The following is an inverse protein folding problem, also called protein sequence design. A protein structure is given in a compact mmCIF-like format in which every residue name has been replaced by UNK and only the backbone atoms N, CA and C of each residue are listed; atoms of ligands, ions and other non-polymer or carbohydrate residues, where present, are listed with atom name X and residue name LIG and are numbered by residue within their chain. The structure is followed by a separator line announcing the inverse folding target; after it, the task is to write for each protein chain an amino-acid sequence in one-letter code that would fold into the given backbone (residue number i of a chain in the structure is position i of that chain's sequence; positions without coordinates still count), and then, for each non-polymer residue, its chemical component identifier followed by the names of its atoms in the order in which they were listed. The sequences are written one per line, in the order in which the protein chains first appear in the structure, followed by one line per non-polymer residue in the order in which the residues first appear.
data_IF_277784120781
#
_entry.id   IF_277784120781
#
_cell.length_a   1.000
_cell.length_b   1.000
_cell.length_c   1.000
_cell.angle_alpha   90.00
_cell.angle_beta   90.00
_cell.angle_gamma   90.00
#
_symmetry.space_group_name_H-M   'P 1'
#
loop_
_entity.id
_entity.type
_entity.pdbx_description
1 polymer ?
#
# COMPACT_ATOMS: atom_id res chain seq x y z
N UNK A 1 59.24 -44.25 -41.69
CA UNK A 1 58.66 -42.55 -42.05
C UNK A 1 57.57 -42.42 -41.25
N UNK A 2 57.63 -41.72 -40.13
CA UNK A 2 56.42 -40.98 -39.42
C UNK A 2 55.53 -40.17 -40.19
N UNK A 3 54.73 -40.53 -40.26
CA UNK A 3 53.57 -39.37 -40.96
C UNK A 3 52.97 -38.61 -39.35
N UNK A 4 52.82 -37.14 -39.61
CA UNK A 4 51.77 -36.56 -37.84
C UNK A 4 51.02 -35.55 -38.78
N UNK A 5 49.74 -36.40 -38.75
CA UNK A 5 48.56 -35.53 -38.80
C UNK A 5 47.99 -34.62 -37.87
N UNK A 6 47.83 -33.17 -37.93
CA UNK A 6 47.49 -32.54 -36.92
C UNK A 6 46.01 -31.88 -37.65
N UNK A 7 44.48 -32.25 -36.80
CA UNK A 7 43.36 -31.92 -36.44
C UNK A 7 43.25 -30.52 -36.52
N UNK A 8 42.91 -29.51 -37.52
CA UNK A 8 42.69 -28.33 -36.78
C UNK A 8 40.83 -27.69 -36.49
N UNK A 9 41.05 -27.14 -35.36
CA UNK A 9 39.47 -26.26 -35.13
C UNK A 9 38.94 -25.53 -35.42
N UNK A 10 37.53 -25.77 -36.29
CA UNK A 10 37.14 -24.93 -37.08
C UNK A 10 35.59 -24.51 -36.15
N UNK A 11 35.57 -23.43 -36.36
CA UNK A 11 33.96 -22.91 -35.47
C UNK A 11 32.84 -22.85 -36.22
N UNK A 12 32.49 -24.18 -36.19
CA UNK A 12 31.37 -25.67 -36.84
C UNK A 12 30.33 -25.75 -35.75
N UNK A 13 30.28 -24.81 -34.51
CA UNK A 13 29.29 -25.38 -33.81
C UNK A 13 28.86 -23.93 -33.14
N UNK A 14 27.34 -23.93 -32.88
CA UNK A 14 26.80 -22.92 -32.32
C UNK A 14 26.56 -23.54 -30.06
N UNK A 15 27.38 -21.86 -29.44
CA UNK A 15 27.26 -22.71 -28.22
C UNK A 15 25.32 -23.17 -27.79
N UNK A 16 25.38 -23.65 -26.28
CA UNK A 16 23.83 -24.44 -26.82
C UNK A 16 24.04 -23.97 -24.89
N UNK A 17 22.51 -23.56 -24.73
CA UNK A 17 22.39 -23.83 -22.82
C UNK A 17 21.54 -25.31 -23.23
N UNK A 18 22.43 -25.23 -21.32
CA UNK A 18 21.44 -26.68 -21.08
C UNK A 18 19.98 -26.69 -20.53
N UNK A 19 19.45 -25.33 -20.32
CA UNK A 19 18.00 -25.00 -20.26
C UNK A 19 17.87 -24.00 -20.99
N UNK A 20 17.15 -23.94 -22.46
CA UNK A 20 16.65 -22.32 -22.83
C UNK A 20 15.83 -21.79 -22.24
N UNK A 21 15.28 -21.87 -21.45
CA UNK A 21 14.11 -21.36 -21.09
C UNK A 21 13.94 -21.65 -19.23
N UNK A 22 14.51 -20.56 -18.52
CA UNK A 22 14.45 -21.01 -16.94
C UNK A 22 13.29 -19.64 -16.51
N UNK A 23 12.80 -20.20 -15.17
CA UNK A 23 11.64 -19.64 -14.26
C UNK A 23 12.64 -19.57 -12.85
N UNK A 24 12.10 -18.15 -12.42
CA UNK A 24 12.76 -18.55 -11.43
C UNK A 24 11.64 -17.29 -10.35
N UNK A 25 11.84 -17.71 -9.08
CA UNK A 25 10.77 -16.78 -8.27
C UNK A 25 12.06 -16.30 -6.99
N UNK A 26 11.62 -14.57 -6.52
CA UNK A 26 12.68 -14.21 -6.15
C UNK A 26 11.55 -13.04 -5.51
N UNK A 27 11.84 -13.31 -3.79
CA UNK A 27 11.35 -12.25 -2.87
C UNK A 27 11.88 -11.02 -3.32
N UNK A 28 10.68 -10.14 -3.27
CA UNK A 28 10.84 -8.41 -3.48
C UNK A 28 12.15 -8.02 -2.11
N UNK A 29 11.66 -8.75 -0.97
CA UNK A 29 12.76 -8.60 0.32
C UNK A 29 14.25 -9.26 0.13
N UNK A 30 14.93 -9.64 -1.43
CA UNK A 30 15.88 -10.07 -1.70
C UNK A 30 17.27 -9.13 -1.63
N UNK A 31 18.35 -9.27 -1.06
CA UNK A 31 18.99 -8.19 -0.67
C UNK A 31 20.08 -7.66 -2.03
N UNK A 32 19.80 -6.69 -2.24
CA UNK A 32 21.41 -6.12 -3.47
C UNK A 32 22.49 -6.90 -3.33
N UNK A 33 22.91 -7.48 -4.53
CA UNK A 33 24.05 -8.10 -4.83
C UNK A 33 23.62 -9.58 -4.49
N UNK A 34 22.42 -10.02 -3.95
CA UNK A 34 22.27 -11.55 -4.21
C UNK A 34 22.19 -12.22 -5.55
N UNK A 35 22.75 -13.08 -5.64
CA UNK A 35 22.81 -14.23 -6.71
C UNK A 35 21.72 -14.42 -7.12
N UNK A 36 20.76 -14.25 -8.09
CA UNK A 36 19.48 -14.61 -8.28
C UNK A 36 19.30 -16.39 -9.11
N UNK A 37 20.15 -16.39 -10.17
CA UNK A 37 20.50 -17.28 -11.24
C UNK A 37 22.01 -17.96 -11.09
N UNK A 38 22.38 -18.87 -10.13
CA UNK A 38 23.79 -19.64 -10.45
C UNK A 38 24.48 -19.54 -11.73
N UNK A 39 25.26 -19.86 -11.98
CA UNK A 39 26.66 -19.86 -13.40
C UNK A 39 26.65 -20.96 -14.08
N UNK A 40 26.33 -22.50 -12.94
CA UNK A 40 26.37 -23.45 -13.70
C UNK A 40 25.02 -23.94 -14.36
N UNK A 41 23.72 -23.00 -14.14
CA UNK A 41 22.30 -23.06 -14.49
C UNK A 41 22.27 -22.45 -16.03
N UNK A 42 23.24 -21.49 -16.16
CA UNK A 42 23.28 -20.52 -17.47
C UNK A 42 24.42 -20.66 -18.16
N UNK A 43 25.40 -21.53 -18.00
CA UNK A 43 26.73 -21.51 -18.87
C UNK A 43 26.20 -22.27 -19.94
N UNK A 44 26.41 -21.75 -21.15
CA UNK A 44 26.52 -22.07 -22.26
C UNK A 44 27.24 -23.04 -22.56
N UNK A 45 27.61 -24.21 -23.22
CA UNK A 45 28.63 -25.02 -23.53
C UNK A 45 28.76 -24.88 -25.13
N UNK A 46 30.00 -24.92 -25.94
CA UNK A 46 30.50 -25.05 -27.18
C UNK A 46 31.11 -26.50 -27.83
N UNK A 47 30.71 -26.89 -28.46
CA UNK A 47 31.60 -28.05 -28.87
C UNK A 47 32.88 -28.00 -29.32
N UNK A 48 33.19 -26.37 -30.16
CA UNK A 48 34.14 -25.91 -30.64
C UNK A 48 35.42 -25.74 -29.25
N UNK A 49 35.26 -26.26 -28.10
CA UNK A 49 35.64 -25.65 -26.87
C UNK A 49 36.21 -24.29 -26.80
N UNK A 50 35.64 -22.97 -27.14
CA UNK A 50 35.74 -21.38 -27.69
C UNK A 50 35.04 -21.00 -26.23
N UNK A 51 35.42 -19.96 -25.94
CA UNK A 51 35.47 -19.10 -24.94
C UNK A 51 33.79 -18.57 -25.31
N UNK A 52 33.50 -18.40 -24.00
CA UNK A 52 31.66 -17.90 -24.44
C UNK A 52 31.69 -16.54 -23.62
N UNK A 53 30.73 -15.91 -24.59
CA UNK A 53 30.46 -14.92 -24.11
C UNK A 53 29.06 -14.13 -23.91
N UNK A 54 28.95 -13.21 -22.79
CA UNK A 54 27.25 -13.33 -22.19
C UNK A 54 27.39 -12.02 -22.87
N UNK A 55 26.03 -11.83 -23.01
CA UNK A 55 25.23 -10.33 -22.29
C UNK A 55 24.08 -10.08 -22.01
N UNK A 56 23.43 -9.69 -21.29
CA UNK A 56 21.79 -9.83 -20.46
C UNK A 56 21.07 -8.25 -20.69
N UNK A 57 20.04 -8.33 -21.41
CA UNK A 57 19.42 -7.56 -21.67
C UNK A 57 17.59 -7.64 -21.06
N UNK A 58 17.05 -6.77 -20.61
CA UNK A 58 15.50 -6.90 -19.72
C UNK A 58 14.43 -6.66 -21.22
N UNK A 59 13.07 -7.58 -21.47
CA UNK A 59 12.25 -7.11 -22.10
C UNK A 59 11.17 -6.69 -21.84
N UNK A 60 10.77 -6.41 -20.82
CA UNK A 60 10.06 -5.34 -20.12
C UNK A 60 10.41 -4.26 -19.43
N UNK A 61 9.54 -3.40 -20.05
CA UNK A 61 9.51 -1.64 -19.52
C UNK A 61 9.86 -1.81 -18.10
N UNK A 62 10.82 -0.73 -18.04
CA UNK A 62 10.77 -0.42 -16.58
C UNK A 62 11.57 -1.39 -15.70
N UNK A 63 11.82 -2.63 -16.13
CA UNK A 63 12.99 -3.31 -15.24
C UNK A 63 14.17 -3.67 -15.22
N UNK A 64 14.27 -2.73 -16.23
CA UNK A 64 16.04 -2.31 -17.01
C UNK A 64 16.96 -1.85 -15.74
N UNK A 65 18.18 -2.98 -15.20
CA UNK A 65 19.34 -2.29 -14.48
C UNK A 65 18.54 -2.89 -13.08
N UNK A 66 17.75 -3.80 -12.83
CA UNK A 66 17.41 -4.49 -12.10
C UNK A 66 18.62 -5.61 -11.95
N UNK A 67 18.73 -6.42 -12.94
CA UNK A 67 19.56 -7.62 -13.16
C UNK A 67 20.92 -7.49 -13.77
N UNK A 68 21.79 -8.31 -13.49
CA UNK A 68 23.16 -8.13 -14.28
C UNK A 68 23.96 -8.98 -14.20
N UNK A 69 24.11 -9.49 -15.43
CA UNK A 69 25.59 -10.75 -15.22
C UNK A 69 27.18 -10.09 -14.05
N UNK A 70 27.65 -11.25 -13.34
CA UNK A 70 28.67 -11.04 -12.84
C UNK A 70 29.82 -10.42 -13.99
N UNK A 71 29.85 -11.04 -14.96
CA UNK A 71 30.87 -10.61 -16.18
C UNK A 71 30.89 -11.22 -17.50
N UNK A 72 31.30 -10.26 -18.40
CA UNK A 72 31.26 -10.89 -19.80
C UNK A 72 31.18 -12.66 -20.20
N UNK A 73 32.21 -13.33 -19.23
CA UNK A 73 32.37 -14.67 -19.13
C UNK A 73 32.13 -15.51 -18.07
N UNK A 74 30.97 -14.38 -17.23
CA UNK A 74 30.72 -15.29 -15.88
C UNK A 74 29.09 -14.64 -16.02
N UNK A 75 28.42 -15.75 -16.47
CA UNK A 75 26.32 -15.50 -16.60
C UNK A 75 26.00 -15.67 -15.39
N UNK A 76 26.61 -15.52 -13.98
CA UNK A 76 25.78 -15.53 -12.87
C UNK A 76 25.01 -14.07 -13.16
N UNK A 77 23.85 -14.22 -12.76
CA UNK A 77 22.51 -13.11 -12.66
C UNK A 77 22.77 -12.69 -11.03
N UNK A 78 22.91 -11.98 -11.15
CA UNK A 78 22.52 -10.98 -9.76
C UNK A 78 21.97 -9.59 -9.49
N UNK A 79 20.96 -9.31 -8.15
CA UNK A 79 20.45 -8.52 -8.29
C UNK A 79 21.14 -6.85 -8.41
N UNK A 80 20.85 -6.16 -8.85
CA UNK A 80 21.23 -4.26 -8.62
C UNK A 80 20.52 -3.57 -7.99
N UNK A 81 19.21 -3.80 -7.74
CA UNK A 81 18.14 -2.81 -7.06
C UNK A 81 17.26 -3.19 -6.47
N UNK A 82 16.73 -2.78 -5.49
CA UNK A 82 15.87 -3.09 -4.77
C UNK A 82 14.40 -3.29 -5.44
N UNK A 83 13.77 -4.66 -5.19
CA UNK A 83 12.82 -5.29 -5.94
C UNK A 83 11.68 -4.34 -4.98
N UNK A 84 10.50 -4.08 -6.09
CA UNK A 84 9.21 -3.59 -5.19
C UNK A 84 8.23 -4.12 -6.01
N UNK A 85 7.40 -5.28 -5.51
CA UNK A 85 6.19 -6.24 -5.80
C UNK A 85 5.56 -5.15 -6.36
N UNK A 86 5.01 -3.82 -6.22
CA UNK A 86 3.90 -2.95 -6.48
C UNK A 86 4.44 -2.34 -7.73
N UNK A 87 6.03 -2.48 -8.41
CA UNK A 87 5.97 -1.56 -9.51
C UNK A 87 6.11 -2.46 -10.46
N UNK A 88 6.80 -4.22 -10.27
CA UNK A 88 6.40 -4.96 -11.23
C UNK A 88 6.17 -6.51 -10.43
N UNK A 89 6.03 -7.50 -10.91
CA UNK A 89 5.27 -8.46 -10.60
C UNK A 89 6.26 -9.45 -11.43
N UNK A 90 6.54 -8.82 -12.30
CA UNK A 90 7.44 -10.27 -13.09
C UNK A 90 8.30 -9.68 -14.16
N UNK A 91 10.01 -10.06 -14.66
CA UNK A 91 10.57 -9.58 -15.83
C UNK A 91 10.74 -10.12 -16.18
N UNK A 92 10.82 -10.50 -17.76
CA UNK A 92 11.64 -11.28 -18.97
C UNK A 92 13.18 -10.68 -19.13
N UNK A 93 14.14 -11.72 -18.70
CA UNK A 93 15.60 -11.08 -19.38
C UNK A 93 15.85 -12.07 -20.74
N UNK A 94 16.80 -11.85 -21.20
CA UNK A 94 17.21 -12.58 -22.76
C UNK A 94 18.36 -12.83 -22.28
N UNK A 95 19.36 -13.76 -22.09
CA UNK A 95 21.16 -13.81 -22.10
C UNK A 95 21.06 -14.75 -23.28
N UNK A 96 22.12 -13.89 -24.18
CA UNK A 96 22.77 -14.02 -25.51
C UNK A 96 24.09 -14.72 -24.79
N UNK A 97 24.38 -15.79 -25.79
CA UNK A 97 25.55 -16.36 -25.68
C UNK A 97 26.30 -16.24 -27.11
N UNK A 98 27.55 -15.75 -27.40
CA UNK A 98 28.64 -15.88 -28.06
C UNK A 98 30.13 -16.59 -27.98
N UNK A 99 30.25 -17.04 -28.89
CA UNK A 99 31.69 -18.04 -29.09
C UNK A 99 32.77 -16.92 -29.59
N UNK A 100 32.38 -15.67 -29.62
CA UNK A 100 33.61 -14.49 -29.71
C UNK A 100 33.34 -13.70 -29.29
N UNK A 101 34.14 -12.09 -29.15
CA UNK A 101 34.29 -11.34 -28.74
C UNK A 101 32.97 -10.06 -29.38
N UNK A 102 32.19 -9.34 -28.95
CA UNK A 102 31.42 -8.08 -29.51
C UNK A 102 32.68 -7.37 -30.56
N UNK A 103 32.29 -7.37 -32.08
CA UNK A 103 32.86 -6.57 -33.23
C UNK A 103 34.16 -7.73 -33.76
N UNK A 104 34.26 -8.38 -33.33
CA UNK A 104 34.59 -9.46 -34.03
C UNK A 104 34.93 -9.77 -35.58
N UNK A 105 36.07 -9.77 -36.35
CA UNK A 105 35.45 -9.76 -37.97
C UNK A 105 35.21 -10.99 -38.40
N UNK A 106 35.55 -12.24 -37.29
CA UNK A 106 35.41 -13.35 -37.84
C UNK A 106 33.76 -13.96 -37.82
N UNK A 107 33.04 -14.86 -38.21
CA UNK A 107 31.77 -14.79 -38.32
C UNK A 107 31.41 -15.69 -36.87
N UNK A 108 30.50 -14.77 -36.18
CA UNK A 108 30.16 -15.52 -35.09
C UNK A 108 28.88 -16.01 -34.43
N UNK A 109 29.32 -17.01 -33.82
CA UNK A 109 27.93 -18.29 -33.44
C UNK A 109 27.10 -17.80 -32.35
N UNK A 110 25.72 -18.05 -32.37
CA UNK A 110 25.20 -17.66 -31.30
C UNK A 110 23.90 -18.26 -30.28
N UNK A 111 23.58 -18.21 -29.53
CA UNK A 111 22.62 -18.66 -29.02
C UNK A 111 22.16 -17.99 -27.69
N UNK A 112 20.48 -17.42 -27.40
CA UNK A 112 20.18 -17.14 -26.70
C UNK A 112 18.84 -17.98 -25.85
N UNK A 113 18.92 -17.93 -24.28
CA UNK A 113 18.36 -18.40 -23.17
C UNK A 113 16.84 -17.18 -22.51
N UNK A 114 16.04 -17.65 -22.00
CA UNK A 114 15.47 -16.78 -21.65
C UNK A 114 14.57 -16.86 -20.19
N UNK A 115 14.80 -16.04 -19.67
CA UNK A 115 15.28 -16.25 -18.16
C UNK A 115 13.74 -15.24 -17.65
N UNK A 116 12.55 -15.71 -17.08
CA UNK A 116 11.26 -15.37 -16.60
C UNK A 116 11.70 -15.20 -15.04
N UNK A 117 11.89 -14.03 -14.36
CA UNK A 117 11.61 -13.37 -12.89
C UNK A 117 10.47 -13.38 -12.54
N UNK A 118 9.81 -14.56 -11.65
CA UNK A 118 8.79 -14.03 -11.07
C UNK A 118 8.99 -13.29 -9.31
N UNK A 119 8.21 -11.79 -9.13
CA UNK A 119 8.66 -11.24 -7.68
C UNK A 119 7.23 -12.02 -7.01
N UNK A 120 7.83 -12.19 -5.55
CA UNK A 120 6.69 -12.43 -4.75
C UNK A 120 6.60 -11.95 -3.56
N UNK A 121 5.64 -11.11 -2.93
CA UNK A 121 5.64 -10.13 -1.68
C UNK A 121 6.46 -10.65 -0.55
N UNK A 122 6.96 -9.76 0.16
CA UNK A 122 7.93 -9.90 1.31
C UNK A 122 6.86 -9.26 2.36
N UNK A 123 6.76 -9.87 3.87
CA UNK A 123 6.37 -9.21 4.82
C UNK A 123 7.20 -7.57 5.27
N UNK A 124 7.36 -6.98 4.68
CA UNK A 124 7.87 -5.81 4.70
C UNK A 124 7.00 -4.03 4.75
N UNK A 125 6.08 -4.31 5.07
CA UNK A 125 5.23 -3.57 5.36
C UNK A 125 4.41 -3.43 6.73
N UNK A 126 3.91 -2.32 7.23
CA UNK A 126 2.91 -2.38 8.35
C UNK A 126 1.91 -2.11 8.00
N UNK A 127 0.41 -2.68 8.55
CA UNK A 127 -0.56 -2.38 8.62
C UNK A 127 -0.81 -0.12 8.40
N UNK A 128 -2.29 -0.23 7.71
CA UNK A 128 -2.51 1.36 7.78
C UNK A 128 -3.68 1.43 8.10
N UNK A 129 -4.20 2.15 8.88
CA UNK A 129 -5.54 2.80 9.23
C UNK A 129 -6.30 3.47 7.72
N UNK A 130 -7.38 3.20 7.63
CA UNK A 130 -8.55 3.62 6.71
C UNK A 130 -9.44 4.30 7.36
N UNK A 131 -9.80 5.65 6.40
CA UNK A 131 -9.30 6.34 4.92
C UNK A 131 -8.05 6.64 4.92
N UNK A 132 -6.90 6.58 4.43
CA UNK A 132 -5.67 7.60 4.76
C UNK A 132 -5.10 8.28 3.20
N UNK A 133 -4.08 9.06 3.40
CA UNK A 133 -3.74 10.17 2.17
C UNK A 133 -2.06 9.06 2.23
N UNK A 134 -1.91 8.91 0.96
CA UNK A 134 -0.74 9.03 0.47
C UNK A 134 0.42 10.37 0.29
N UNK A 135 1.30 10.78 1.57
CA UNK A 135 2.33 12.26 1.26
C UNK A 135 2.73 11.91 -0.05
N UNK A 136 3.19 11.00 -0.91
CA UNK A 136 4.28 10.92 -2.27
C UNK A 136 3.79 9.64 -3.03
N UNK A 137 4.37 10.37 -4.40
CA UNK A 137 3.54 9.27 -5.70
C UNK A 137 4.53 8.03 -5.40
N UNK A 138 5.69 7.74 -4.60
CA UNK A 138 6.50 6.22 -4.47
C UNK A 138 6.02 5.73 -3.23
N UNK A 139 4.40 6.45 -2.84
CA UNK A 139 3.73 5.24 -1.88
C UNK A 139 4.01 4.41 -1.08
N UNK A 140 4.77 4.35 -0.39
CA UNK A 140 4.94 3.24 0.54
C UNK A 140 4.23 3.65 1.92
N UNK A 141 4.18 5.04 2.33
CA UNK A 141 3.58 5.40 3.29
C UNK A 141 2.35 6.00 3.36
N UNK A 142 0.69 5.91 3.63
CA UNK A 142 -0.27 6.37 4.16
C UNK A 142 -0.61 7.13 5.43
N UNK A 143 -1.13 8.12 5.68
CA UNK A 143 -1.34 8.91 7.17
C UNK A 143 -3.04 8.80 6.90
N UNK A 144 -3.34 8.17 8.08
CA UNK A 144 -4.76 8.55 8.44
C UNK A 144 -5.11 9.40 8.96
N UNK A 145 -6.39 10.50 8.83
CA UNK A 145 -6.79 11.58 9.48
C UNK A 145 -7.50 11.00 11.07
N UNK A 146 -7.37 11.30 11.77
CA UNK A 146 -8.11 11.26 13.41
C UNK A 146 -9.44 10.81 12.92
N UNK A 147 -10.05 9.69 13.77
CA UNK A 147 -11.06 8.83 13.57
C UNK A 147 -11.79 10.13 14.57
N UNK A 148 -13.24 10.10 14.85
CA UNK A 148 -13.94 11.05 15.82
C UNK A 148 -15.47 10.47 16.19
N UNK A 149 -15.89 10.14 17.25
CA UNK A 149 -16.71 9.86 17.98
C UNK A 149 -17.57 10.70 19.39
N UNK A 150 -18.73 10.48 19.39
CA UNK A 150 -19.50 11.41 20.53
C UNK A 150 -19.96 10.30 21.37
N UNK A 151 -20.06 10.38 22.82
CA UNK A 151 -20.55 9.89 23.67
C UNK A 151 -21.16 10.57 25.02
N UNK A 152 -22.45 10.24 25.05
CA UNK A 152 -23.36 11.08 26.33
C UNK A 152 -23.00 10.72 27.48
N UNK A 153 -22.65 11.42 28.00
CA UNK A 153 -22.44 11.71 29.84
C UNK A 153 -23.47 11.30 30.74
N UNK A 154 -22.64 10.36 31.35
CA UNK A 154 -23.91 9.48 32.32
C UNK A 154 -24.57 8.30 32.06
N UNK A 155 -24.25 8.43 30.79
CA UNK A 155 -25.09 6.80 29.10
C UNK A 155 -23.57 5.89 29.31
N UNK A 156 -24.13 4.63 29.16
CA UNK A 156 -23.61 3.38 28.26
C UNK A 156 -23.84 3.59 26.97
N UNK A 157 -23.10 3.64 26.30
CA UNK A 157 -23.54 2.82 24.41
C UNK A 157 -22.99 1.38 24.73
N UNK A 158 -23.78 0.91 24.39
CA UNK A 158 -24.53 -0.64 25.04
C UNK A 158 -24.36 -1.58 23.06
N UNK A 159 -23.96 -0.90 22.00
CA UNK A 159 -23.27 -0.78 20.99
C UNK A 159 -22.03 -0.37 20.46
N UNK A 160 -21.42 -1.00 19.42
CA UNK A 160 -20.34 -0.15 19.18
C UNK A 160 -20.50 1.37 18.84
N UNK A 161 -19.07 2.13 18.83
CA UNK A 161 -19.22 2.97 18.63
C UNK A 161 -19.84 4.18 17.40
N UNK A 162 -20.62 4.54 16.95
CA UNK A 162 -20.46 5.11 15.63
C UNK A 162 -19.11 6.31 15.57
N UNK A 163 -18.34 5.85 15.01
CA UNK A 163 -17.40 6.99 14.14
C UNK A 163 -17.19 7.68 12.94
N UNK A 164 -16.40 8.77 13.15
CA UNK A 164 -16.26 9.06 11.50
C UNK A 164 -14.82 9.32 11.13
N UNK A 165 -14.39 9.27 10.49
CA UNK A 165 -14.81 8.96 8.42
C UNK A 165 -15.59 7.71 8.75
N UNK A 166 -15.37 6.30 9.32
CA UNK A 166 -15.90 5.37 9.36
C UNK A 166 -15.51 4.36 10.63
N UNK A 167 -15.54 3.20 10.55
CA UNK A 167 -15.21 2.72 11.94
C UNK A 167 -13.78 2.27 11.47
N UNK A 168 -13.25 2.34 12.80
CA UNK A 168 -11.77 1.49 12.59
C UNK A 168 -11.25 0.55 12.06
N UNK A 169 -10.85 0.62 11.20
CA UNK A 169 -10.19 -0.33 9.88
C UNK A 169 -8.72 -0.20 9.69
N UNK A 170 -7.83 -1.20 9.65
CA UNK A 170 -6.69 -1.58 9.03
C UNK A 170 -6.33 -2.69 8.19
N UNK A 171 -5.57 -2.21 6.99
CA UNK A 171 -5.41 -3.53 6.03
C UNK A 171 -3.97 -3.26 6.39
N UNK A 172 -3.30 -4.76 5.90
CA UNK A 172 -2.04 -4.51 5.59
C UNK A 172 -1.85 -4.62 4.36
N UNK A 173 -0.73 -4.03 3.70
CA UNK A 173 0.08 -3.70 2.16
C UNK A 173 0.38 -4.82 1.39
N UNK A 174 0.92 -5.60 2.40
CA UNK A 174 1.32 -7.18 1.96
C UNK A 174 0.28 -8.23 1.50
N UNK A 175 -0.49 -7.67 0.79
CA UNK A 175 -1.79 -8.64 0.91
C UNK A 175 -1.79 -9.94 -0.07
N UNK A 176 -0.66 -10.01 -0.53
CA UNK A 176 -0.22 -11.91 -0.89
C UNK A 176 -0.32 -12.51 0.41
N UNK A 177 0.55 -12.07 1.35
CA UNK A 177 0.85 -12.95 2.58
C UNK A 177 -0.60 -12.93 3.78
N UNK A 178 -1.56 -11.90 3.49
CA UNK A 178 -2.47 -11.73 4.46
C UNK A 178 -2.61 -12.39 5.64
N UNK A 179 -1.57 -11.85 6.69
CA UNK A 179 -1.43 -11.74 8.08
C UNK A 179 -2.27 -11.37 8.50
N UNK A 180 -2.93 -11.63 10.05
CA UNK A 180 -3.92 -11.34 10.81
C UNK A 180 -3.62 -10.28 11.64
N UNK A 181 -4.77 -9.07 11.29
CA UNK A 181 -4.61 -7.98 11.98
C UNK A 181 -5.02 -7.84 13.69
N UNK A 182 -4.74 -7.29 14.41
CA UNK A 182 -4.83 -7.22 15.66
C UNK A 182 -5.21 -6.13 16.47
N UNK A 183 -6.04 -5.39 16.93
CA UNK A 183 -6.35 -4.10 17.42
C UNK A 183 -6.12 -4.29 19.08
N UNK A 184 -5.62 -3.11 19.33
CA UNK A 184 -5.57 -2.55 20.73
C UNK A 184 -5.77 -1.46 21.11
N UNK A 185 -5.96 -0.87 22.55
CA UNK A 185 -5.48 0.70 23.17
C UNK A 185 -4.47 0.57 23.39
N UNK A 186 -3.35 1.79 22.93
CA UNK A 186 -2.29 1.37 23.73
C UNK A 186 -2.16 3.16 24.78
N UNK A 187 -3.25 3.55 24.28
CA UNK A 187 -2.77 5.44 25.26
C UNK A 187 -4.80 6.03 25.58
N UNK A 188 -4.46 6.65 25.96
CA UNK A 188 -5.62 7.64 26.17
C UNK A 188 -6.87 7.60 27.03
N UNK A 189 -7.04 6.10 27.09
CA UNK A 189 -7.96 5.12 27.99
C UNK A 189 -8.17 5.81 29.15
N UNK A 190 -8.30 6.87 29.88
CA UNK A 190 -8.18 6.66 31.35
C UNK A 190 -9.33 5.99 31.74
N UNK A 191 -9.28 5.23 33.14
CA UNK A 191 -10.09 4.19 33.74
C UNK A 191 -10.61 3.57 32.92
N UNK A 192 -9.62 3.25 32.21
CA UNK A 192 -10.31 1.49 30.70
C UNK A 192 -11.85 2.20 30.55
N UNK A 193 -12.21 3.42 30.02
CA UNK A 193 -13.94 3.38 29.75
C UNK A 193 -14.35 2.82 28.57
N UNK A 194 -13.27 2.44 27.86
CA UNK A 194 -13.25 1.82 26.26
C UNK A 194 -12.71 0.89 25.97
N UNK A 195 -13.20 0.14 25.50
CA UNK A 195 -12.63 -1.38 25.02
C UNK A 195 -12.27 -1.31 23.56
N UNK A 196 -11.64 -2.00 22.40
CA UNK A 196 -11.89 -2.38 21.06
C UNK A 196 -11.37 -3.72 20.72
N UNK A 197 -12.16 -4.11 20.46
CA UNK A 197 -12.36 -6.00 19.39
C UNK A 197 -11.01 -6.00 18.93
N UNK A 198 -10.66 -7.25 19.52
CA UNK A 198 -9.12 -7.23 18.96
C UNK A 198 -9.40 -7.59 17.29
N UNK A 199 -10.31 -8.48 16.86
CA UNK A 199 -10.48 -9.01 15.48
C UNK A 199 -11.19 -7.87 14.43
N UNK A 200 -12.01 -7.34 15.09
CA UNK A 200 -12.80 -6.08 14.25
C UNK A 200 -13.16 -4.92 14.31
N UNK A 201 -11.80 -4.64 15.21
CA UNK A 201 -11.92 -3.02 15.63
C UNK A 201 -12.65 -2.36 16.20
N UNK A 202 -13.98 -2.47 16.43
CA UNK A 202 -15.04 -1.98 16.79
C UNK A 202 -14.82 -1.91 18.33
N UNK A 203 -15.25 -0.08 18.64
CA UNK A 203 -15.11 0.59 19.71
C UNK A 203 -16.06 0.43 20.94
N UNK A 204 -16.41 -0.13 22.28
CA UNK A 204 -17.33 0.07 22.90
C UNK A 204 -16.79 0.52 24.19
N UNK A 205 -17.92 0.78 25.37
CA UNK A 205 -17.80 1.18 26.42
C UNK A 205 -17.60 0.28 27.43
N UNK A 206 -17.13 0.35 28.42
CA UNK A 206 -16.73 -0.55 29.85
C UNK A 206 -17.57 -0.07 30.83
N UNK A 207 -17.58 1.74 30.97
CA UNK A 207 -17.87 2.22 31.59
C UNK A 207 -18.84 3.78 31.49
N UNK A 208 -19.97 4.03 32.21
CA UNK A 208 -19.72 5.35 32.07
C UNK A 208 -18.91 6.87 32.14
N UNK A 209 -19.14 7.71 31.46
CA UNK A 209 -18.42 8.68 31.61
C UNK A 209 -18.99 9.71 32.58
N UNK A 210 -18.26 10.77 33.52
CA UNK A 210 -18.77 11.33 34.38
C UNK A 210 -18.16 12.62 34.51
N UNK A 211 -17.56 12.78 33.05
CA UNK A 211 -16.74 14.15 33.07
C UNK A 211 -17.55 14.94 31.44
N UNK A 212 -17.37 16.15 31.36
CA UNK A 212 -16.92 16.60 29.94
C UNK A 212 -16.43 16.41 29.22
N UNK A 213 -15.09 16.00 29.83
CA UNK A 213 -13.39 16.00 29.27
C UNK A 213 -13.84 15.32 28.02
N UNK A 214 -12.78 15.71 26.85
CA UNK A 214 -13.28 14.23 26.26
C UNK A 214 -11.74 13.66 26.07
N UNK A 215 -12.09 11.75 25.64
CA UNK A 215 -10.58 11.38 25.27
C UNK A 215 -10.24 11.30 23.81
N UNK A 216 -9.15 11.02 23.72
CA UNK A 216 -8.19 10.73 22.48
C UNK A 216 -7.01 9.44 22.88
N UNK A 217 -7.63 8.83 22.45
CA UNK A 217 -7.86 7.08 22.36
C UNK A 217 -6.33 7.35 21.25
N UNK A 218 -5.19 6.44 21.69
CA UNK A 218 -4.21 5.48 20.60
C UNK A 218 -4.85 3.93 20.31
N UNK A 219 -5.29 3.46 19.33
CA UNK A 219 -5.74 2.53 19.22
C UNK A 219 -4.57 1.95 17.66
N UNK A 220 -3.99 0.89 18.37
CA UNK A 220 -3.24 0.22 17.65
C UNK A 220 -3.66 -0.63 16.59
N UNK A 221 -2.84 -1.43 15.54
CA UNK A 221 -3.21 -2.51 14.55
C UNK A 221 -2.27 -3.08 14.56
N UNK A 222 -1.55 -4.40 15.03
CA UNK A 222 -0.59 -4.90 14.75
C UNK A 222 -0.55 -6.16 13.79
N UNK A 223 0.48 -6.42 13.19
CA UNK A 223 0.70 -8.08 12.85
C UNK A 223 0.85 -9.09 13.68
N UNK A 224 -0.43 -10.18 13.68
CA UNK A 224 -0.56 -11.17 14.82
C UNK A 224 1.15 -11.67 14.99
N UNK A 225 1.71 -12.07 13.83
CA UNK A 225 3.10 -12.58 14.15
C UNK A 225 4.49 -11.76 14.20
N UNK A 226 4.05 -10.55 14.06
CA UNK A 226 5.41 -9.88 14.39
C UNK A 226 4.52 -7.93 14.85
N UNK A 227 4.71 -8.19 16.20
CA UNK A 227 4.45 -6.90 17.65
C UNK A 227 5.26 -5.90 16.57
N UNK A 228 6.40 -5.84 16.14
CA UNK A 228 7.16 -4.84 15.33
C UNK A 228 6.49 -3.87 13.98
N UNK A 229 5.53 -4.88 13.64
CA UNK A 229 4.72 -4.10 12.52
C UNK A 229 3.31 -3.75 12.83
N UNK A 230 2.76 -2.42 13.35
CA UNK A 230 2.30 -1.96 13.67
C UNK A 230 1.92 -0.51 13.01
N UNK A 231 0.97 -0.09 13.15
CA UNK A 231 0.38 1.74 13.62
C UNK A 231 -0.80 1.83 14.09
N UNK A 232 -0.20 3.17 14.64
CA UNK A 232 -1.35 3.90 15.82
C UNK A 232 -2.64 5.26 15.05
N UNK A 233 -3.63 4.44 15.53
CA UNK A 233 -4.74 5.87 14.78
C UNK A 233 -4.96 6.24 16.28
N UNK A 234 -5.07 7.75 15.72
CA UNK A 234 -6.17 8.24 17.29
C UNK A 234 -7.52 8.54 16.82
N UNK A 235 -8.30 8.35 18.00
CA UNK A 235 -9.88 8.69 17.83
C UNK A 235 -10.04 9.29 19.00
N UNK A 236 -10.41 10.64 18.55
CA UNK A 236 -11.00 11.66 19.56
C UNK A 236 -12.86 11.26 19.66
N UNK A 237 -13.16 11.11 21.11
CA UNK A 237 -14.43 10.80 21.66
C UNK A 237 -14.75 11.80 22.79
N UNK A 238 -15.62 12.73 22.06
CA UNK A 238 -16.34 13.97 22.15
C UNK A 238 -16.97 13.42 23.62
N UNK A 239 -17.40 13.79 24.65
CA UNK A 239 -18.45 13.67 25.47
C UNK A 239 -18.82 14.95 25.47
N UNK A 240 -20.64 14.35 25.19
CA UNK A 240 -21.77 15.37 25.21
C UNK A 240 -22.92 15.58 25.83
N UNK A 241 -23.54 16.59 26.14
CA UNK A 241 -24.51 16.24 27.42
C UNK A 241 -25.78 15.34 26.48
N UNK A 242 -26.47 14.62 27.17
CA UNK A 242 -27.65 13.74 26.13
C UNK A 242 -28.78 14.68 25.84
N UNK A 243 -29.08 15.21 24.96
CA UNK A 243 -30.09 16.09 23.78
C UNK A 243 -31.27 14.75 24.33
N UNK A 244 -32.41 15.63 24.87
CA UNK A 244 -33.61 15.46 25.14
C UNK A 244 -34.32 15.80 24.16
N UNK A 245 -34.56 16.77 23.42
CA UNK A 245 -35.54 17.36 22.70
C UNK A 245 -34.86 17.87 21.79
N UNK A 246 -35.50 17.60 20.21
CA UNK A 246 -35.14 17.91 19.34
C UNK A 246 -35.50 19.28 18.87
N UNK A 247 -34.51 20.17 18.25
CA UNK A 247 -34.67 21.21 18.28
C UNK A 247 -36.48 21.62 16.88
N UNK A 248 -36.93 22.50 17.92
CA UNK A 248 -38.26 22.79 17.09
C UNK A 248 -38.54 24.29 16.41
N UNK A 249 -39.51 24.34 15.16
CA UNK A 249 -39.69 25.83 14.86
C UNK A 249 -41.07 26.58 15.57
N UNK A 250 -40.67 27.51 16.55
CA UNK A 250 -41.36 28.32 17.34
C UNK A 250 -42.61 28.60 16.36
N UNK A 251 -42.54 28.76 15.64
CA UNK A 251 -44.08 29.06 14.38
C UNK A 251 -44.10 28.64 13.72
N UNK A 252 -45.25 28.15 12.77
CA UNK A 252 -45.78 27.44 11.58
C UNK A 252 -47.38 27.71 11.46
N UNK A 253 -47.60 28.20 9.72
CA UNK A 253 -46.28 28.03 8.87
C UNK A 253 -46.08 29.70 8.53
N UNK A 254 -44.54 29.66 8.12
CA UNK A 254 -43.96 31.24 7.95
C UNK A 254 -44.00 31.55 6.24
N UNK A 255 -44.69 32.48 5.99
CA UNK A 255 -45.15 32.88 4.94
C UNK A 255 -43.85 34.06 4.42
N UNK A 256 -43.06 33.70 3.13
CA UNK A 256 -42.74 35.21 2.73
C UNK A 256 -43.30 35.97 1.27
N UNK A 257 -42.43 37.40 1.05
CA UNK A 257 -42.77 37.13 -0.16
C UNK A 257 -41.52 37.86 -1.54
N UNK A 258 -41.02 37.54 -2.85
CA UNK A 258 -39.76 38.11 -2.94
C UNK A 258 -40.43 38.99 -4.37
N UNK A 259 -39.86 39.87 -5.40
CA UNK A 259 -40.17 40.22 -6.41
C UNK A 259 -39.76 39.67 -7.82
N UNK A 260 -40.36 39.66 -8.78
CA UNK A 260 -39.93 39.34 -9.78
C UNK A 260 -38.53 39.48 -10.45
N UNK A 261 -37.66 38.54 -10.67
CA UNK A 261 -36.13 39.76 -11.58
C UNK A 261 -34.89 39.51 -10.34
N UNK A 262 -34.96 39.01 -9.05
CA UNK A 262 -34.82 38.95 -8.16
C UNK A 262 -33.06 37.84 -8.87
N UNK A 263 -32.11 38.14 -8.43
CA UNK A 263 -30.89 37.17 -8.29
C UNK A 263 -30.50 35.99 -7.28
N UNK A 264 -30.09 34.70 -7.63
CA UNK A 264 -30.25 33.66 -6.31
C UNK A 264 -29.43 34.77 -5.08
N UNK A 265 -29.45 34.17 -3.98
CA UNK A 265 -29.24 34.34 -2.67
C UNK A 265 -29.92 35.89 -2.14
N UNK A 266 -31.30 36.67 -3.12
CA UNK A 266 -31.35 37.88 -2.18
C UNK A 266 -32.17 37.18 -1.08
N UNK A 267 -32.27 38.53 -0.52
CA UNK A 267 -33.53 38.17 0.52
C UNK A 267 -35.08 37.84 0.40
N UNK A 268 -35.11 37.52 1.12
CA UNK A 268 -36.95 36.69 1.00
C UNK A 268 -37.59 37.71 2.55
N UNK A 269 -38.57 38.61 1.98
CA UNK A 269 -39.40 39.69 3.21
C UNK A 269 -40.34 39.00 3.41
N UNK A 270 -40.99 39.06 5.01
CA UNK A 270 -41.89 38.84 5.70
C UNK A 270 -43.31 39.43 4.88
N UNK A 271 -44.20 38.68 4.55
CA UNK A 271 -45.32 39.05 4.12
C UNK A 271 -45.93 40.16 4.84
N UNK A 272 -46.20 40.86 3.94
CA UNK A 272 -46.89 41.92 4.51
C UNK A 272 -46.16 43.63 4.94
N UNK A 273 -44.53 43.44 5.38
CA UNK A 273 -43.75 43.97 5.54
C UNK A 273 -42.71 43.95 4.66
N UNK A 274 -42.19 44.48 3.78
CA UNK A 274 -41.44 44.19 2.51
C UNK A 274 -40.42 44.92 2.70
N UNK A 275 -39.94 45.40 3.56
CA UNK A 275 -38.61 46.01 4.31
C UNK A 275 -38.04 45.00 5.43
N UNK A 276 -39.32 43.82 5.68
CA UNK A 276 -38.14 43.18 7.20
C UNK A 276 -37.77 41.63 6.30
N UNK A 277 -36.87 41.37 6.41
CA UNK A 277 -36.53 40.11 5.66
C UNK A 277 -37.03 39.03 6.88
N UNK A 278 -37.59 37.70 6.54
CA UNK A 278 -38.16 36.88 6.94
C UNK A 278 -37.21 35.93 7.45
N UNK A 279 -37.17 35.96 9.00
CA UNK A 279 -36.61 35.20 9.90
C UNK A 279 -37.15 34.19 10.49
N UNK A 280 -36.29 32.86 10.76
CA UNK A 280 -37.12 31.49 11.06
C UNK A 280 -36.36 31.33 12.17
N UNK A 281 -37.21 31.36 13.39
CA UNK A 281 -36.44 30.64 14.54
C UNK A 281 -36.64 29.29 15.07
N UNK A 282 -35.44 28.71 15.93
CA UNK A 282 -35.81 27.35 15.88
C UNK A 282 -35.51 27.41 17.55
N UNK A 283 -36.32 27.09 18.64
CA UNK A 283 -36.15 26.75 19.86
C UNK A 283 -35.67 25.27 20.43
N UNK A 284 -34.91 24.96 21.44
CA UNK A 284 -34.14 23.64 21.61
C UNK A 284 -34.25 23.91 23.10
N UNK A 285 -35.19 22.98 23.88
CA UNK A 285 -35.48 23.19 25.50
C UNK A 285 -34.00 22.63 26.02
N UNK A 286 -33.36 21.92 25.34
CA UNK A 286 -32.00 21.57 25.73
C UNK A 286 -30.87 23.20 25.86
N UNK A 287 -31.26 23.76 26.14
CA UNK A 287 -30.62 25.08 25.23
C UNK A 287 -31.42 26.17 25.44
N UNK A 288 -31.46 26.83 26.85
CA UNK A 288 -32.00 27.47 27.21
C UNK A 288 -31.63 28.84 26.57
N UNK A 289 -32.34 29.48 25.75
CA UNK A 289 -31.34 31.05 25.69
C UNK A 289 -31.20 31.68 26.87
N UNK A 290 -29.92 31.97 26.82
CA UNK A 290 -29.27 32.75 28.44
C UNK A 290 -29.23 34.14 27.43
#
# INVERSE_FOLDING_TARGET
LEILVTILNENDNDPQFQQPNLTRIVREDTEVNATIVAREDLSATDADLDIIYYELTATVQGTDGYFAIKGVNNPEIYLQKALDYDKFQSTRLLLYARDRPVGSPDPTRTATATITIMITQADTRAPWFLPCAFLHSDTSVCISSPYSGRVNISELAVEPLVLRPGPIHAIDPDYTINEKIVYSIVGGNTDEVFSVDADTGNLTMNKIVTSPDSFLLQVMATQANNVRKYSVATVEIKVINKSLYPPHFERGPYNGTVVVGLAPRSFVFQAGHPSTPLTITAADEDFPDV
#
